data_IF_148717277569
#
_entry.id   IF_148717277569
#
_cell.length_a   1.000
_cell.length_b   1.000
_cell.length_c   1.000
_cell.angle_alpha   90.00
_cell.angle_beta   90.00
_cell.angle_gamma   90.00
#
_symmetry.space_group_name_H-M   'P 1'
#
loop_
_entity.id
_entity.type
_entity.pdbx_description
1 polymer ?
#
# COMPACT_ATOMS: atom_id res chain seq x y z
N UNK A 1 0.94 16.48 44.14
CA UNK A 1 -0.31 16.12 43.09
C UNK A 1 -0.48 16.61 41.26
N UNK A 2 -0.27 15.52 40.70
CA UNK A 2 0.16 15.29 39.31
C UNK A 2 -0.76 16.18 38.54
N UNK A 3 -0.04 17.38 37.88
CA UNK A 3 0.56 16.96 36.84
C UNK A 3 -0.33 16.45 35.62
N UNK A 4 -0.78 17.26 34.25
CA UNK A 4 -0.66 17.10 33.19
C UNK A 4 -1.63 15.70 32.38
N UNK A 5 -2.59 15.86 32.57
CA UNK A 5 -3.28 15.24 31.60
C UNK A 5 -4.45 15.24 30.75
N UNK A 6 -4.88 16.94 30.60
CA UNK A 6 -5.77 17.69 29.43
C UNK A 6 -5.35 18.19 28.54
N UNK A 7 -4.17 18.46 27.67
CA UNK A 7 -3.52 19.24 27.33
C UNK A 7 -2.90 18.92 25.63
N UNK A 8 -3.27 16.88 25.64
CA UNK A 8 -2.32 16.57 24.73
C UNK A 8 -3.38 15.48 23.51
N UNK A 9 -4.59 16.11 23.82
CA UNK A 9 -5.58 15.35 22.82
C UNK A 9 -6.04 16.10 21.45
N UNK A 10 -6.01 17.56 21.73
CA UNK A 10 -6.54 18.39 20.52
C UNK A 10 -5.86 18.34 19.57
N UNK A 11 -4.45 18.16 19.85
CA UNK A 11 -3.62 18.71 18.40
C UNK A 11 -2.97 17.37 17.59
N UNK A 12 -4.31 15.91 17.57
CA UNK A 12 -4.16 15.29 16.51
C UNK A 12 -5.97 14.92 16.26
N UNK A 13 -5.59 16.24 15.75
CA UNK A 13 -6.34 16.25 13.97
C UNK A 13 -5.76 15.42 12.89
N UNK A 14 -5.63 14.39 13.30
CA UNK A 14 -5.10 13.25 13.08
C UNK A 14 -4.19 13.00 11.60
N UNK A 15 -3.42 12.50 10.93
CA UNK A 15 -2.93 12.83 9.55
C UNK A 15 -2.98 11.28 9.30
N UNK A 16 -4.37 11.57 8.71
CA UNK A 16 -4.88 10.45 7.97
C UNK A 16 -5.08 11.05 6.31
N UNK A 17 -3.98 10.03 5.43
CA UNK A 17 -4.11 9.66 4.48
C UNK A 17 -5.66 9.69 3.58
N UNK A 18 -6.58 10.39 2.65
CA UNK A 18 -7.66 10.17 2.31
C UNK A 18 -7.61 9.33 1.33
N UNK A 19 -8.09 8.21 0.82
CA UNK A 19 -7.90 6.97 -0.03
C UNK A 19 -8.78 7.55 -1.17
N UNK A 20 -8.29 7.56 -2.29
CA UNK A 20 -8.95 7.60 -3.50
C UNK A 20 -10.60 6.45 -3.48
N UNK A 21 -11.49 6.53 -3.91
CA UNK A 21 -12.73 5.75 -3.66
C UNK A 21 -12.22 4.60 -4.64
N UNK A 22 -12.74 2.74 -3.97
CA UNK A 22 -12.33 1.98 -4.79
C UNK A 22 -13.10 2.28 -6.36
N UNK A 23 -14.18 2.55 -6.67
CA UNK A 23 -14.47 2.50 -8.40
C UNK A 23 -13.55 3.35 -9.09
N UNK A 24 -13.49 4.39 -8.96
CA UNK A 24 -12.41 5.14 -9.87
C UNK A 24 -11.16 4.69 -9.70
N UNK A 25 -10.68 3.76 -8.98
CA UNK A 25 -9.46 2.89 -9.13
C UNK A 25 -9.66 1.91 -10.01
N UNK A 26 -10.58 1.23 -9.92
CA UNK A 26 -10.91 -0.08 -10.94
C UNK A 26 -11.34 0.50 -12.37
N UNK A 27 -11.94 1.67 -12.47
CA UNK A 27 -12.28 2.00 -13.39
C UNK A 27 -11.15 1.89 -14.68
N UNK A 28 -10.08 1.93 -14.15
CA UNK A 28 -8.92 2.68 -14.81
C UNK A 28 -7.93 1.31 -15.04
N UNK A 29 -8.47 0.38 -14.25
CA UNK A 29 -7.56 -1.10 -13.81
C UNK A 29 -7.71 -1.98 -15.19
N UNK A 30 -6.58 -2.61 -15.83
CA UNK A 30 -6.84 -3.47 -16.59
C UNK A 30 -7.18 -4.64 -16.33
N UNK A 31 -8.47 -5.40 -17.24
CA UNK A 31 -8.86 -6.93 -17.00
C UNK A 31 -8.15 -7.87 -16.26
N UNK A 32 -6.22 -8.18 -17.08
CA UNK A 32 -5.49 -8.86 -16.78
C UNK A 32 -4.49 -8.40 -16.12
N UNK A 33 -5.08 -7.25 -14.58
CA UNK A 33 -3.76 -7.00 -14.23
C UNK A 33 -3.62 -8.21 -13.27
N UNK A 34 -2.15 -8.23 -12.92
CA UNK A 34 -1.69 -9.31 -12.08
C UNK A 34 -2.33 -9.65 -10.71
N UNK A 35 -3.19 -8.52 -10.01
CA UNK A 35 -3.60 -8.75 -9.03
C UNK A 35 -5.07 -8.27 -9.10
N UNK A 36 -5.65 -8.80 -9.21
CA UNK A 36 -7.61 -9.01 -9.46
C UNK A 36 -8.21 -10.11 -8.78
N UNK A 37 -8.15 -9.09 -7.51
CA UNK A 37 -8.86 -10.01 -5.99
C UNK A 37 -10.39 -9.52 -6.24
N UNK A 38 -11.25 -9.03 -7.43
CA UNK A 38 -12.23 -7.99 -7.19
C UNK A 38 -12.29 -6.86 -6.73
N UNK A 39 -11.39 -6.62 -6.44
CA UNK A 39 -11.41 -4.63 -5.60
C UNK A 39 -9.66 -4.24 -5.59
N UNK A 40 -9.90 -3.38 -5.77
CA UNK A 40 -8.14 -2.38 -5.69
C UNK A 40 -7.88 -2.76 -4.32
N UNK A 41 -6.24 -2.83 -4.10
CA UNK A 41 -5.97 -2.92 -2.88
C UNK A 41 -5.30 -1.73 -2.07
N UNK A 42 -5.62 -1.86 -0.72
CA UNK A 42 -5.32 -0.64 0.05
C UNK A 42 -3.93 -0.18 -0.29
N UNK A 43 -3.68 -0.84 -0.59
CA UNK A 43 -1.85 -0.28 -0.84
C UNK A 43 -1.67 0.24 -1.92
N UNK A 44 -2.33 -0.25 -3.12
CA UNK A 44 -2.83 0.32 -4.70
C UNK A 44 -3.52 2.06 -4.28
N UNK A 45 -4.48 2.30 -3.64
CA UNK A 45 -5.26 3.29 -3.44
C UNK A 45 -3.85 4.13 -2.84
N UNK A 46 -3.71 3.62 -1.65
CA UNK A 46 -2.48 4.51 -0.92
C UNK A 46 -1.51 5.57 -2.15
N UNK A 47 -0.94 4.46 -2.57
CA UNK A 47 0.21 4.85 -3.77
C UNK A 47 -0.41 5.50 -4.26
N UNK A 48 -1.62 5.48 -5.28
CA UNK A 48 -2.45 6.56 -6.36
C UNK A 48 -2.80 8.24 -4.88
N UNK A 49 -3.15 7.88 -3.83
CA UNK A 49 -3.23 9.41 -3.01
C UNK A 49 -1.89 9.97 -2.89
N UNK A 50 -0.72 9.49 -3.47
CA UNK A 50 0.89 10.29 -3.08
C UNK A 50 1.44 10.26 -4.69
N UNK A 51 0.92 11.48 -5.14
CA UNK A 51 1.57 11.80 -6.70
C UNK A 51 2.84 11.66 -6.95
N UNK A 52 3.77 11.88 -5.68
CA UNK A 52 5.31 12.63 -5.77
C UNK A 52 6.36 11.00 -5.49
N UNK A 53 5.10 9.97 -5.25
CA UNK A 53 5.95 8.64 -4.35
C UNK A 53 5.23 7.54 -5.35
N UNK A 54 4.10 7.52 -5.50
CA UNK A 54 3.34 6.47 -5.80
C UNK A 54 3.68 6.07 -7.06
N UNK A 55 4.06 7.09 -8.26
CA UNK A 55 4.71 6.15 -9.63
C UNK A 55 6.02 5.64 -9.41
N UNK A 56 7.20 6.06 -8.63
CA UNK A 56 8.08 5.69 -8.11
C UNK A 56 8.16 4.27 -7.48
N UNK A 57 7.47 4.08 -6.55
CA UNK A 57 7.14 3.07 -5.88
C UNK A 57 6.51 1.39 -6.67
N UNK A 58 5.94 2.12 -7.81
CA UNK A 58 5.12 1.13 -8.20
C UNK A 58 6.30 0.72 -9.45
N UNK A 59 7.22 1.45 -9.78
CA UNK A 59 8.00 1.11 -11.03
C UNK A 59 8.71 -0.09 -10.55
N UNK A 60 9.10 0.54 -9.31
CA UNK A 60 10.23 -0.65 -8.40
C UNK A 60 9.37 -2.00 -7.80
N UNK A 61 8.41 -1.57 -7.30
CA UNK A 61 7.16 -2.57 -6.85
C UNK A 61 7.66 -3.59 -8.63
N UNK A 62 7.28 -3.34 -9.58
CA UNK A 62 7.16 -3.89 -10.92
C UNK A 62 8.55 -4.54 -11.30
N UNK A 63 9.58 -4.25 -11.29
CA UNK A 63 10.41 -4.55 -11.34
C UNK A 63 11.06 -5.57 -10.34
N UNK A 64 10.91 -5.37 -9.36
CA UNK A 64 11.05 -6.37 -7.74
C UNK A 64 9.77 -7.94 -8.39
N UNK A 65 9.12 -7.91 -8.74
CA UNK A 65 7.71 -8.23 -8.77
C UNK A 65 7.84 -9.65 -10.30
N UNK A 66 7.91 -8.98 -11.55
CA UNK A 66 7.51 -9.13 -13.04
C UNK A 66 9.01 -9.27 -13.52
N UNK A 67 10.26 -8.40 -13.64
CA UNK A 67 10.68 -9.01 -14.16
C UNK A 67 11.92 -10.36 -13.91
N UNK A 68 12.53 -10.55 -14.78
CA UNK A 68 13.18 -12.12 -14.74
C UNK A 68 14.52 -11.90 -13.51
N UNK A 69 14.67 -13.03 -12.91
CA UNK A 69 15.85 -13.06 -12.18
C UNK A 69 15.95 -14.31 -11.51
N UNK A 70 16.87 -14.28 -10.28
CA UNK A 70 16.76 -15.41 -9.84
C UNK A 70 15.70 -16.42 -9.33
N UNK A 71 14.91 -15.78 -8.79
CA UNK A 71 13.54 -16.04 -8.00
C UNK A 71 12.59 -15.89 -9.04
N UNK A 72 11.53 -17.02 -8.81
CA UNK A 72 10.17 -17.27 -9.46
C UNK A 72 9.29 -15.86 -8.91
N UNK A 73 8.24 -15.91 -9.79
CA UNK A 73 7.12 -14.94 -9.13
C UNK A 73 6.67 -15.50 -7.63
N UNK A 74 6.50 -16.60 -7.67
CA UNK A 74 5.55 -17.48 -6.26
C UNK A 74 6.86 -17.32 -5.44
N UNK A 75 7.86 -17.31 -5.54
CA UNK A 75 9.28 -17.15 -4.44
C UNK A 75 9.17 -16.16 -4.14
N UNK A 76 9.33 -14.97 -5.04
CA UNK A 76 9.14 -13.21 -4.73
C UNK A 76 7.91 -12.98 -3.48
N UNK A 77 6.41 -13.48 -4.43
CA UNK A 77 5.43 -13.08 -3.13
C UNK A 77 5.14 -13.99 -2.07
N UNK A 78 6.05 -15.39 -1.68
CA UNK A 78 6.22 -15.43 -0.46
C UNK A 78 7.41 -14.67 0.43
N UNK A 79 8.47 -14.07 -0.50
CA UNK A 79 9.23 -13.42 0.21
C UNK A 79 8.43 -12.07 1.26
N UNK A 80 7.56 -11.60 0.02
CA UNK A 80 6.74 -10.20 0.13
C UNK A 80 5.99 -10.44 1.28
N UNK A 81 4.96 -11.76 1.69
CA UNK A 81 4.23 -12.10 2.68
C UNK A 81 4.79 -12.38 4.00
N UNK A 82 5.79 -13.08 4.06
CA UNK A 82 6.62 -13.28 5.11
C UNK A 82 7.21 -11.81 5.94
N UNK A 83 7.68 -10.77 5.00
CA UNK A 83 7.90 -9.48 4.60
C UNK A 83 6.99 -8.99 5.91
N UNK A 84 6.12 -8.87 5.04
CA UNK A 84 4.53 -8.03 5.85
C UNK A 84 4.26 -8.65 7.17
N UNK A 85 3.94 -10.22 7.35
CA UNK A 85 3.96 -10.66 8.19
C UNK A 85 4.61 -10.08 9.55
N UNK A 86 5.61 -10.42 9.59
CA UNK A 86 6.77 -10.02 10.34
C UNK A 86 6.82 -8.23 10.65
N UNK A 87 6.61 -7.57 10.27
CA UNK A 87 6.28 -5.98 9.89
C UNK A 87 4.57 -5.86 10.38
N UNK A 88 3.88 -6.71 10.56
CA UNK A 88 2.82 -6.67 10.88
C UNK A 88 2.27 -5.29 9.83
N UNK A 89 2.11 -5.79 8.56
CA UNK A 89 1.66 -4.83 7.38
C UNK A 89 0.48 -5.70 6.86
N UNK A 90 -0.88 -4.74 7.00
CA UNK A 90 -2.27 -5.40 6.88
C UNK A 90 -2.55 -4.78 5.43
N UNK A 91 -2.02 -4.14 4.64
CA UNK A 91 -2.52 -3.31 3.51
C UNK A 91 -2.68 -4.13 1.81
#
# INVERSE_FOLDING_TARGET
MREQAQGDRDDIDDAYVQLPDPAVIAANRPADHPYNFGSPTGMSRLLMAHPRIGPAFLRLFSQIMFEPGALSRQEREFVAAVTASVQNCFY
#
